data_IF_571847221840
#
_entry.id   IF_571847221840
#
_cell.length_a   1.000
_cell.length_b   1.000
_cell.length_c   1.000
_cell.angle_alpha   90.00
_cell.angle_beta   90.00
_cell.angle_gamma   90.00
#
_symmetry.space_group_name_H-M   'P 1'
#
loop_
_entity.id
_entity.type
_entity.pdbx_description
1 polymer ?
#
# COMPACT_ATOMS: atom_id res chain seq x y z
N UNK A 1 19.23 -8.74 -18.34
CA UNK A 1 17.95 -8.63 -19.49
C UNK A 1 16.84 -9.52 -19.46
N UNK A 2 16.64 -10.34 -20.31
CA UNK A 2 15.34 -11.34 -19.82
C UNK A 2 15.22 -12.47 -19.10
N UNK A 3 16.19 -12.76 -18.08
CA UNK A 3 16.43 -13.62 -17.07
C UNK A 3 16.45 -13.25 -15.97
N UNK A 4 16.24 -11.66 -15.61
CA UNK A 4 15.54 -10.85 -15.20
C UNK A 4 13.80 -10.59 -15.02
N UNK A 5 13.82 -10.26 -16.30
CA UNK A 5 12.49 -10.32 -16.89
C UNK A 5 11.56 -11.53 -16.11
N UNK A 6 12.27 -12.38 -16.76
CA UNK A 6 11.21 -13.89 -16.21
C UNK A 6 11.66 -14.24 -14.86
N UNK A 7 12.44 -13.69 -14.41
CA UNK A 7 12.99 -13.85 -12.65
C UNK A 7 11.30 -12.92 -11.92
N UNK A 8 11.56 -11.84 -12.46
CA UNK A 8 10.27 -11.15 -12.02
C UNK A 8 9.28 -11.58 -12.41
N UNK A 9 8.79 -12.20 -13.59
CA UNK A 9 6.94 -12.76 -13.62
C UNK A 9 7.12 -13.96 -12.78
N UNK A 10 8.40 -14.56 -12.75
CA UNK A 10 8.08 -15.96 -11.89
C UNK A 10 7.65 -15.83 -10.59
N UNK A 11 8.77 -14.81 -10.12
CA UNK A 11 8.62 -14.78 -8.56
C UNK A 11 7.14 -13.70 -8.36
N UNK A 12 6.62 -12.84 -9.32
CA UNK A 12 4.98 -12.30 -9.10
C UNK A 12 4.14 -13.09 -9.06
N UNK A 13 4.24 -14.59 -9.96
CA UNK A 13 2.94 -14.81 -10.17
C UNK A 13 3.34 -16.46 -9.07
N UNK A 14 4.22 -17.11 -8.84
CA UNK A 14 4.64 -18.00 -8.10
C UNK A 14 4.46 -17.91 -6.45
N UNK A 15 5.10 -16.34 -6.27
CA UNK A 15 5.14 -16.27 -4.62
C UNK A 15 4.56 -15.10 -4.38
N UNK A 16 4.83 -13.91 -5.04
CA UNK A 16 3.93 -12.45 -4.65
C UNK A 16 2.03 -12.40 -4.60
N UNK A 17 1.72 -13.05 -5.74
CA UNK A 17 0.65 -13.17 -6.06
C UNK A 17 -0.36 -14.09 -4.87
N UNK A 18 -0.01 -15.47 -5.41
CA UNK A 18 -0.72 -16.26 -4.08
C UNK A 18 -0.19 -16.04 -2.49
N UNK A 19 1.00 -15.94 -2.32
CA UNK A 19 1.43 -15.45 -1.14
C UNK A 19 0.63 -14.11 -0.46
N UNK A 20 0.43 -12.99 -1.37
CA UNK A 20 -0.44 -11.31 -0.91
C UNK A 20 -1.83 -12.16 -0.85
N UNK A 21 -2.58 -13.49 -1.26
CA UNK A 21 -3.71 -13.65 -0.77
C UNK A 21 -3.60 -14.68 0.26
N UNK A 22 -2.89 -15.21 0.83
CA UNK A 22 -2.91 -15.61 1.95
C UNK A 22 -2.69 -14.69 2.60
N UNK A 23 -1.78 -14.10 2.98
CA UNK A 23 -1.73 -12.91 4.09
C UNK A 23 -3.01 -12.04 4.30
N UNK A 24 -3.90 -12.25 3.18
CA UNK A 24 -5.26 -11.38 3.40
C UNK A 24 -6.20 -12.13 3.90
N UNK A 25 -6.09 -13.69 3.52
CA UNK A 25 -6.99 -14.51 4.02
C UNK A 25 -6.68 -15.04 5.37
N UNK A 26 -5.36 -14.44 5.92
CA UNK A 26 -4.94 -14.75 7.73
C UNK A 26 -4.97 -13.69 8.16
N UNK A 27 -5.31 -12.40 7.71
CA UNK A 27 -5.24 -10.96 8.33
C UNK A 27 -3.64 -10.77 8.39
N UNK A 28 -2.28 -11.30 7.84
CA UNK A 28 -1.21 -11.20 8.15
C UNK A 28 -0.66 -10.21 7.55
N UNK A 29 -0.66 -8.81 8.33
CA UNK A 29 -0.52 -7.70 7.48
C UNK A 29 1.28 -7.05 7.52
N UNK A 30 1.97 -7.99 8.18
CA UNK A 30 3.23 -7.88 8.18
C UNK A 30 3.77 -8.83 6.85
N UNK A 31 3.53 -9.91 6.33
CA UNK A 31 3.73 -10.82 5.44
C UNK A 31 3.16 -10.36 4.49
N UNK A 32 2.37 -9.51 4.16
CA UNK A 32 1.71 -8.63 3.04
C UNK A 32 2.23 -7.57 2.29
N UNK A 33 3.35 -6.38 3.64
CA UNK A 33 3.91 -5.56 3.48
C UNK A 33 5.00 -6.53 2.65
N UNK A 34 5.40 -6.89 3.22
CA UNK A 34 7.29 -7.69 2.72
C UNK A 34 6.71 -8.10 0.90
N UNK A 35 5.36 -9.15 0.52
CA UNK A 35 5.66 -9.13 -0.68
C UNK A 35 5.03 -8.39 -1.37
N UNK A 36 4.88 -7.09 -1.02
CA UNK A 36 4.31 -6.10 -1.77
C UNK A 36 5.60 -5.41 -1.75
N UNK A 37 6.69 -5.11 -1.03
CA UNK A 37 7.44 -4.28 -1.23
C UNK A 37 8.93 -5.35 -1.63
N UNK A 38 8.69 -6.66 -1.87
CA UNK A 38 9.12 -7.15 -2.91
C UNK A 38 8.83 -6.95 -4.58
N UNK A 39 7.29 -7.33 -4.65
CA UNK A 39 6.75 -6.80 -5.73
C UNK A 39 7.34 -5.32 -6.82
N UNK A 40 7.42 -4.30 -5.45
CA UNK A 40 7.74 -2.97 -6.02
C UNK A 40 9.62 -2.60 -6.31
N UNK A 41 9.88 -3.84 -5.65
CA UNK A 41 11.57 -3.79 -5.75
C UNK A 41 12.03 -4.92 -7.17
N UNK A 42 11.13 -5.73 -7.39
CA UNK A 42 11.27 -6.52 -8.52
C UNK A 42 10.75 -5.99 -9.93
N UNK A 43 10.03 -5.03 -9.96
CA UNK A 43 9.26 -3.97 -10.82
C UNK A 43 10.48 -3.34 -11.36
N UNK A 44 11.23 -2.19 -10.17
CA UNK A 44 11.96 -1.56 -10.65
C UNK A 44 13.36 -2.51 -11.30
N UNK A 45 13.73 -3.43 -10.84
CA UNK A 45 15.16 -4.33 -11.05
C UNK A 45 14.93 -5.08 -12.63
N UNK A 46 13.80 -5.56 -12.65
CA UNK A 46 13.66 -6.80 -13.49
C UNK A 46 12.79 -5.96 -14.36
N UNK A 47 11.68 -5.62 -14.34
CA UNK A 47 10.77 -4.97 -15.61
C UNK A 47 11.77 -3.41 -15.72
N UNK A 48 12.48 -3.05 -14.83
CA UNK A 48 13.12 -1.44 -15.93
C UNK A 48 11.60 -0.21 -15.99
N UNK A 49 10.56 -0.50 -15.28
CA UNK A 49 9.60 0.80 -15.92
C UNK A 49 8.95 1.68 -14.61
N UNK A 50 9.74 1.94 -13.53
CA UNK A 50 9.40 2.82 -12.98
C UNK A 50 10.00 3.92 -12.81
N UNK A 51 9.54 5.35 -13.02
CA UNK A 51 10.20 6.50 -13.07
C UNK A 51 10.51 7.15 -11.50
N UNK A 52 11.03 8.28 -11.79
CA UNK A 52 11.42 8.91 -10.41
C UNK A 52 10.08 8.59 -9.60
N UNK A 53 9.18 9.57 -9.70
CA UNK A 53 7.55 9.00 -9.06
C UNK A 53 7.39 8.01 -8.73
N UNK A 54 7.40 7.03 -9.51
CA UNK A 54 6.55 5.62 -8.97
C UNK A 54 7.73 5.10 -8.81
N UNK A 55 9.22 5.26 -8.56
CA UNK A 55 9.88 4.96 -7.32
C UNK A 55 9.39 5.49 -5.81
N UNK A 56 9.27 6.54 -5.72
CA UNK A 56 9.53 7.35 -4.41
C UNK A 56 8.23 7.36 -3.81
N UNK A 57 7.33 7.45 -4.43
CA UNK A 57 5.54 7.18 -3.71
C UNK A 57 5.24 6.05 -3.43
N UNK A 58 5.40 4.72 -3.36
CA UNK A 58 5.23 3.45 -2.58
C UNK A 58 6.33 3.69 -1.41
N UNK A 59 7.84 4.14 -1.52
CA UNK A 59 8.57 3.80 -0.72
C UNK A 59 8.50 5.44 0.65
N UNK A 60 7.79 6.44 0.14
CA UNK A 60 7.26 7.72 1.20
C UNK A 60 6.10 7.29 1.97
N UNK A 61 5.07 6.37 1.10
CA UNK A 61 3.97 5.86 1.42
C UNK A 61 3.99 4.79 2.94
N UNK A 62 5.54 4.05 2.36
CA UNK A 62 5.96 2.63 3.76
C UNK A 62 6.88 3.35 4.77
N UNK A 63 7.54 4.75 4.59
CA UNK A 63 8.36 5.45 5.96
C UNK A 63 6.45 6.47 6.55
N UNK A 64 5.79 6.72 6.03
CA UNK A 64 4.60 7.37 6.71
C UNK A 64 3.83 6.13 7.12
N UNK A 65 4.13 5.20 6.86
CA UNK A 65 3.01 4.13 7.89
C UNK A 65 2.03 3.15 7.23
N UNK A 66 2.17 3.69 5.80
CA UNK A 66 1.03 2.07 5.44
C UNK A 66 1.86 0.40 5.42
N UNK A 67 0.40 0.01 4.89
CA UNK A 67 0.74 -1.35 5.62
C UNK A 67 1.41 -2.28 4.51
N UNK A 68 1.32 -1.55 3.16
CA UNK A 68 2.21 -1.92 1.81
C UNK A 68 1.58 -0.94 0.55
N UNK A 69 2.68 -0.91 0.08
CA UNK A 69 2.55 0.04 -1.22
C UNK A 69 3.42 -0.38 -2.60
N UNK A 70 2.83 -0.22 -3.64
CA UNK A 70 3.42 -0.07 -5.13
C UNK A 70 3.23 0.62 -6.29
N UNK A 71 3.92 0.74 -7.14
CA UNK A 71 3.48 1.03 -8.22
C UNK A 71 2.27 -0.12 -9.00
N UNK A 72 1.48 0.68 -9.58
CA UNK A 72 0.29 -0.03 -10.17
C UNK A 72 0.24 0.27 -11.89
N UNK A 73 -0.23 -0.65 -12.68
CA UNK A 73 -0.46 -0.50 -14.23
C UNK A 73 0.89 -1.35 -15.16
N UNK A 74 0.79 -0.37 -16.45
CA UNK A 74 1.74 -0.75 -17.16
C UNK A 74 3.32 -0.25 -16.92
N UNK A 75 3.64 0.89 -15.83
CA UNK A 75 4.27 1.34 -15.59
C UNK A 75 4.46 2.83 -16.44
N UNK A 76 6.14 3.49 -16.32
CA UNK A 76 6.60 4.50 -16.89
C UNK A 76 6.14 5.50 -16.40
N UNK A 77 5.31 6.17 -15.54
CA UNK A 77 4.38 6.62 -14.84
C UNK A 77 3.17 5.84 -14.39
N UNK A 78 2.19 6.52 -14.37
CA UNK A 78 0.52 6.28 -13.93
C UNK A 78 0.18 6.35 -12.35
N UNK A 79 0.08 5.44 -11.95
CA UNK A 79 -0.65 5.60 -10.81
C UNK A 79 0.16 4.48 -9.65
N UNK A 80 0.22 4.80 -8.15
CA UNK A 80 0.50 4.15 -7.37
C UNK A 80 -0.70 4.39 -6.15
N UNK A 81 -0.69 2.61 -5.40
CA UNK A 81 -1.64 2.73 -4.22
C UNK A 81 -0.44 2.33 -2.98
N UNK A 82 -1.66 2.86 -1.98
CA UNK A 82 -0.75 2.60 -0.31
C UNK A 82 -2.01 2.05 0.21
N UNK A 83 -1.95 1.20 1.43
CA UNK A 83 -3.13 0.51 2.17
C UNK A 83 -2.81 0.62 3.21
N UNK A 84 -3.78 1.28 3.79
CA UNK A 84 -3.99 1.66 5.18
C UNK A 84 -5.26 1.46 6.26
N UNK A 85 -5.07 1.68 7.33
CA UNK A 85 -6.53 1.54 8.15
C UNK A 85 -7.44 3.04 7.99
N UNK A 86 -8.81 1.86 7.41
CA UNK A 86 -9.97 2.80 7.41
C UNK A 86 -10.23 4.80 8.24
N UNK A 87 -9.76 4.04 9.50
CA UNK A 87 -9.86 5.55 10.12
C UNK A 87 -8.88 6.68 9.96
N UNK A 88 -7.47 5.92 9.41
CA UNK A 88 -6.01 6.88 8.70
C UNK A 88 -6.39 7.44 7.71
N UNK A 89 -7.40 6.86 6.69
CA UNK A 89 -6.85 7.45 5.10
C UNK A 89 -6.96 8.02 4.81
N UNK A 90 -8.39 9.57 5.45
CA UNK A 90 -8.01 10.54 4.87
C UNK A 90 -7.30 11.43 5.52
N UNK A 91 -6.41 11.14 6.44
CA UNK A 91 -5.13 12.01 7.15
C UNK A 91 -4.14 11.45 6.19
N UNK A 92 -4.01 10.19 6.34
CA UNK A 92 -3.04 10.12 5.32
C UNK A 92 -2.68 10.00 4.01
N UNK A 93 -3.60 10.28 3.47
CA UNK A 93 -4.08 10.60 1.80
C UNK A 93 -3.05 12.47 1.73
N UNK A 94 -3.58 13.15 3.00
CA UNK A 94 -3.36 14.80 3.10
C UNK A 94 -1.42 14.43 3.11
N UNK A 95 -1.40 13.95 4.13
CA UNK A 95 0.21 13.81 4.25
C UNK A 95 0.90 13.23 3.23
N UNK A 96 0.81 12.40 2.72
CA UNK A 96 1.30 11.78 1.62
C UNK A 96 1.20 12.94 -0.08
N UNK A 97 0.12 12.92 -0.14
CA UNK A 97 -0.11 14.31 -1.32
C UNK A 97 1.16 15.80 -0.59
N UNK A 98 1.18 16.05 0.66
CA UNK A 98 1.76 17.17 0.76
C UNK A 98 3.54 16.80 0.71
N UNK A 99 3.32 15.87 0.85
CA UNK A 99 5.02 15.06 0.52
C UNK A 99 5.28 15.21 -0.79
N UNK A 100 4.46 14.20 -1.32
CA UNK A 100 4.88 14.43 -2.73
C UNK A 100 4.90 15.34 -4.10
N UNK A 101 4.09 16.88 -3.44
CA UNK A 101 4.10 17.89 -3.52
C UNK A 101 5.70 18.40 -3.59
N UNK A 102 5.74 18.26 -2.38
CA UNK A 102 7.04 18.84 -2.17
C UNK A 102 8.23 18.56 -2.69
N UNK A 103 8.61 17.27 -3.04
CA UNK A 103 9.44 16.38 -3.58
C UNK A 103 9.23 16.40 -5.15
N UNK A 104 8.06 16.35 -5.89
CA UNK A 104 7.92 17.15 -7.39
C UNK A 104 7.12 17.69 -7.47
N UNK A 105 7.61 19.06 -7.07
CA UNK A 105 6.92 20.69 -7.20
C UNK A 105 6.44 20.63 -8.69
N UNK A 106 6.95 19.74 -9.79
CA UNK A 106 6.88 20.18 -11.21
C UNK A 106 5.40 19.04 -11.28
N UNK A 107 5.05 18.52 -10.61
CA UNK A 107 3.66 17.61 -10.66
C UNK A 107 2.37 18.15 -9.93
N UNK A 108 2.59 19.06 -9.19
CA UNK A 108 1.71 19.30 -8.27
C UNK A 108 0.43 19.82 -8.64
N UNK A 109 0.30 20.55 -10.06
CA UNK A 109 -1.21 20.39 -11.33
C UNK A 109 -1.71 19.36 -11.75
N UNK A 110 -0.62 18.52 -11.47
CA UNK A 110 -1.08 17.75 -12.42
C UNK A 110 -1.46 16.09 -11.73
N UNK A 111 -1.42 15.99 -10.17
CA UNK A 111 -1.90 15.33 -9.93
C UNK A 111 -2.85 14.86 -8.68
N UNK A 112 -2.82 13.48 -8.84
CA UNK A 112 -4.63 13.54 -8.18
C UNK A 112 -4.06 12.30 -6.65
N UNK A 113 -5.14 12.55 -5.56
CA UNK A 113 -4.71 11.90 -4.45
C UNK A 113 -6.19 11.65 -4.02
N UNK A 114 -6.49 10.42 -3.99
CA UNK A 114 -7.81 9.95 -3.34
C UNK A 114 -8.03 8.73 -3.07
N UNK A 115 -9.32 8.66 -1.83
CA UNK A 115 -9.23 7.52 -1.38
C UNK A 115 -10.26 6.49 -1.81
N UNK A 116 -10.19 5.04 -1.70
CA UNK A 116 -10.86 4.19 -2.33
C UNK A 116 -11.10 2.79 -1.51
N UNK A 117 -12.31 2.11 -1.73
CA UNK A 117 -12.19 0.89 -0.99
C UNK A 117 -12.69 -0.31 -2.21
N UNK A 118 -12.32 -1.15 -1.95
CA UNK A 118 -13.11 -2.12 -2.90
C UNK A 118 -14.28 -2.72 -3.44
N UNK A 119 -14.38 -2.11 -4.61
CA UNK A 119 -16.45 -1.67 -4.81
C UNK A 119 -16.81 -3.21 -5.83
N UNK A 120 -17.87 -3.32 -6.03
CA UNK A 120 -18.75 -3.41 -6.91
C UNK A 120 -18.20 -4.29 -8.26
N UNK A 121 -17.82 -5.04 -9.20
CA UNK A 121 -17.72 -5.10 -10.13
C UNK A 121 -18.88 -4.01 -11.31
N UNK A 122 -18.42 -3.97 -12.55
CA UNK A 122 -19.72 -3.19 -13.41
C UNK A 122 -21.17 -4.25 -13.40
N UNK A 123 -22.16 -3.11 -13.32
CA UNK A 123 -23.61 -3.74 -13.45
C UNK A 123 -24.29 -2.62 -13.92
N UNK A 124 -25.45 -2.98 -14.52
CA UNK A 124 -26.27 -2.49 -15.45
C UNK A 124 -27.06 -1.07 -14.38
N UNK A 125 -26.40 0.26 -14.49
CA UNK A 125 -27.08 1.26 -13.95
C UNK A 125 -29.29 1.64 -14.55
N UNK A 126 -29.78 0.70 -13.86
CA UNK A 126 -30.91 1.27 -14.54
C UNK A 126 -31.75 2.88 -14.50
N UNK A 127 -31.54 3.18 -15.58
CA UNK A 127 -31.61 4.82 -15.53
C UNK A 127 -33.36 4.64 -14.87
N UNK A 128 -33.40 4.95 -13.97
CA UNK A 128 -34.69 5.14 -13.02
C UNK A 128 -35.23 6.53 -12.85
N UNK A 129 -36.67 6.87 -13.44
CA UNK A 129 -37.07 8.00 -12.81
C UNK A 129 -36.94 8.49 -11.46
N UNK A 130 -36.84 9.72 -11.66
CA UNK A 130 -37.42 10.56 -9.83
C UNK A 130 -36.91 9.72 -8.88
N UNK A 131 -35.57 10.16 -8.61
CA UNK A 131 -34.89 10.57 -7.05
C UNK A 131 -35.71 10.35 -6.01
N UNK A 132 -34.97 8.70 -5.43
CA UNK A 132 -34.48 8.25 -4.29
C UNK A 132 -33.37 6.76 -3.73
N UNK A 133 -32.58 6.97 -4.86
CA UNK A 133 -31.06 6.16 -5.31
C UNK A 133 -31.01 6.09 -3.74
N UNK A 134 -30.46 7.13 -2.84
CA UNK A 134 -29.77 6.57 -2.10
C UNK A 134 -30.18 5.80 -0.50
N UNK A 135 -31.31 4.96 -0.62
CA UNK A 135 -32.13 3.88 0.29
C UNK A 135 -31.70 2.58 -0.14
N UNK A 136 -31.02 2.43 -1.50
CA UNK A 136 -30.62 0.91 -1.91
C UNK A 136 -29.36 0.12 -1.58
N UNK A 137 -28.22 1.14 -1.21
CA UNK A 137 -27.15 0.67 -1.34
C UNK A 137 -26.63 0.53 0.20
N UNK A 138 -27.43 -0.02 1.32
CA UNK A 138 -26.76 -0.78 2.61
C UNK A 138 -25.94 -1.90 2.05
N UNK A 139 -24.70 -2.14 1.63
CA UNK A 139 -24.27 -2.88 2.42
C UNK A 139 -23.61 -3.35 3.81
N UNK A 140 -24.60 -3.64 5.06
CA UNK A 140 -23.98 -3.80 6.09
C UNK A 140 -22.84 -4.96 6.09
N UNK A 141 -21.99 -4.65 6.37
CA UNK A 141 -20.83 -5.24 6.89
C UNK A 141 -21.31 -5.82 8.38
N UNK A 142 -21.51 -7.09 8.66
CA UNK A 142 -21.34 -7.72 10.20
C UNK A 142 -20.60 -7.58 10.65
N UNK A 143 -19.87 -6.75 11.41
CA UNK A 143 -18.99 -6.72 12.36
C UNK A 143 -18.97 -7.76 13.54
N UNK A 144 -18.62 -9.16 13.40
CA UNK A 144 -18.34 -9.84 14.14
C UNK A 144 -17.37 -9.23 14.75
N UNK A 145 -18.49 -9.10 16.50
CA UNK A 145 -17.18 -8.51 17.57
C UNK A 145 -16.21 -9.06 17.68
N UNK A 146 -15.45 -8.00 17.92
CA UNK A 146 -13.91 -8.00 18.53
C UNK A 146 -13.93 -8.79 19.92
N UNK A 147 -13.01 -9.86 19.78
CA UNK A 147 -12.81 -10.65 21.32
C UNK A 147 -11.65 -9.50 21.71
N UNK A 148 -11.61 -8.54 22.71
CA UNK A 148 -10.49 -7.74 23.19
C UNK A 148 -9.59 -8.11 23.24
N UNK A 149 -8.72 -8.40 22.77
CA UNK A 149 -6.92 -8.51 23.11
C UNK A 149 -6.86 -7.89 24.11
N UNK A 150 -6.06 -8.37 25.32
CA UNK A 150 -6.02 -8.09 26.50
C UNK A 150 -4.10 -7.11 26.05
N UNK A 151 -3.66 -5.79 26.42
CA UNK A 151 -2.28 -5.59 26.38
C UNK A 151 -1.51 -5.91 26.68
N UNK A 152 -0.52 -6.66 25.43
CA UNK A 152 0.91 -6.87 25.67
C UNK A 152 1.79 -5.75 26.15
N UNK A 153 2.34 -6.27 27.29
CA UNK A 153 3.70 -5.38 27.91
C UNK A 153 4.72 -5.30 26.59
N UNK A 154 5.44 -4.48 26.47
CA UNK A 154 6.46 -4.55 25.60
C UNK A 154 7.57 -4.18 26.74
N UNK A 155 8.18 -5.27 27.19
CA UNK A 155 9.55 -4.54 27.65
C UNK A 155 10.37 -4.14 27.16
N UNK A 156 11.06 -3.00 27.14
CA UNK A 156 12.00 -2.18 26.99
C UNK A 156 13.15 -2.80 26.25
N UNK A 157 13.73 -2.98 25.28
CA UNK A 157 15.46 -3.72 25.68
C UNK A 157 16.37 -2.79 26.28
N UNK A 158 17.13 -3.47 27.15
CA UNK A 158 18.11 -2.60 28.25
C UNK A 158 18.84 -1.89 27.14
N UNK A 159 19.33 -0.35 27.26
CA UNK A 159 20.35 0.26 26.94
C UNK A 159 21.74 -0.41 27.58
N UNK A 160 22.78 -1.28 26.16
CA UNK A 160 23.83 -1.49 26.27
C UNK A 160 24.52 -0.50 25.93
N UNK A 161 25.20 0.20 26.92
CA UNK A 161 26.40 0.93 27.21
C UNK A 161 27.48 0.93 26.29
N UNK A 162 27.99 0.70 25.08
CA UNK A 162 28.68 0.30 24.79
C UNK A 162 30.80 1.93 25.49
N UNK A 163 31.01 1.39 25.93
CA UNK A 163 31.90 1.81 26.52
C UNK A 163 33.19 2.21 25.66
N UNK A 164 33.97 3.97 25.14
CA UNK A 164 34.24 3.76 24.41
C UNK A 164 35.87 3.36 24.90
N UNK A 165 36.69 2.64 24.08
CA UNK A 165 38.20 2.25 24.47
C UNK A 165 39.23 3.47 24.28
N UNK A 166 39.84 3.69 25.47
CA UNK A 166 41.17 5.47 26.15
C UNK A 166 42.16 5.17 24.70
N UNK A 167 42.58 6.60 24.53
CA UNK A 167 43.69 6.61 23.14
C UNK A 167 44.61 5.86 24.04
N UNK A 168 45.47 5.32 23.27
CA UNK A 168 46.97 5.43 23.37
C UNK A 168 47.70 5.70 21.99
#
# INVERSE_FOLDING_TARGET
MLQQRFHQFYSENEVVVPGVAEALAKDDSLRLGELVDLSQQEGDIGLQNLVPETRWLPAEARCLGAVCSSAFGAGFGGSCYALVPRPQAQAFRSVWRTAYVKEFPDRASTCEFFVTAPGPGAIEIQAGVGSDVAKRCKFEVKEKGAARAAPVARKRPATSVLQRPAKK
#
